data_IF_323859399167
#
_entry.id   IF_323859399167
#
_cell.length_a   1.000
_cell.length_b   1.000
_cell.length_c   1.000
_cell.angle_alpha   90.00
_cell.angle_beta   90.00
_cell.angle_gamma   90.00
#
_symmetry.space_group_name_H-M   'P 1'
#
loop_
_entity.id
_entity.type
_entity.pdbx_description
1 polymer ?
#
# COMPACT_ATOMS: atom_id res chain seq x y z
N UNK A 1 28.62 11.00 -82.28
CA UNK A 1 28.19 11.83 -81.46
C UNK A 1 27.27 11.12 -80.53
N UNK A 2 28.59 10.65 -79.22
CA UNK A 2 27.43 9.58 -78.38
C UNK A 2 27.00 10.78 -77.18
N UNK A 3 25.61 10.79 -77.05
CA UNK A 3 25.16 11.64 -75.85
C UNK A 3 25.42 10.74 -74.38
N UNK A 4 26.30 11.43 -73.81
CA UNK A 4 25.65 10.88 -72.11
C UNK A 4 24.91 11.59 -71.80
N UNK A 5 23.85 10.17 -71.34
CA UNK A 5 22.70 10.80 -70.01
C UNK A 5 22.97 11.00 -68.55
N UNK A 6 23.62 11.83 -67.79
CA UNK A 6 23.56 11.89 -66.95
C UNK A 6 22.53 12.14 -66.10
N UNK A 7 21.95 11.00 -64.99
CA UNK A 7 20.82 10.86 -64.21
C UNK A 7 21.57 11.82 -63.36
N UNK A 8 20.62 12.58 -62.56
CA UNK A 8 20.69 13.33 -61.09
C UNK A 8 21.13 11.72 -59.93
N UNK A 9 21.46 11.39 -59.44
CA UNK A 9 21.87 10.76 -57.99
C UNK A 9 20.46 11.73 -56.91
N UNK A 10 19.36 11.41 -56.87
CA UNK A 10 18.78 12.17 -56.00
C UNK A 10 19.43 11.33 -54.40
N UNK A 11 20.04 11.88 -53.32
CA UNK A 11 20.00 11.56 -52.04
C UNK A 11 18.48 11.77 -51.40
N UNK A 12 18.17 10.34 -51.10
CA UNK A 12 17.14 10.10 -49.89
C UNK A 12 17.20 10.41 -48.97
N UNK A 13 17.75 11.88 -47.65
CA UNK A 13 17.55 11.32 -46.84
C UNK A 13 16.58 10.76 -45.69
N UNK A 14 16.91 9.07 -45.54
CA UNK A 14 16.45 8.47 -44.82
C UNK A 14 16.34 9.02 -43.05
N UNK A 15 15.36 9.59 -42.86
CA UNK A 15 15.24 10.20 -41.51
C UNK A 15 14.87 8.76 -40.79
N UNK A 16 15.56 8.16 -40.33
CA UNK A 16 15.24 7.08 -39.14
C UNK A 16 14.20 7.33 -38.40
N UNK A 17 12.79 7.63 -38.50
CA UNK A 17 11.90 7.36 -37.94
C UNK A 17 12.29 6.12 -36.45
N UNK A 18 12.09 6.17 -35.11
CA UNK A 18 12.43 5.47 -34.72
C UNK A 18 10.56 4.96 -34.37
N UNK A 19 10.92 3.27 -34.57
CA UNK A 19 9.12 2.71 -34.36
C UNK A 19 8.61 2.65 -32.79
N UNK A 20 7.56 3.78 -32.92
CA UNK A 20 6.89 3.87 -31.43
C UNK A 20 6.45 2.48 -31.12
N UNK A 21 6.04 2.31 -30.13
CA UNK A 21 5.44 1.11 -29.11
C UNK A 21 4.01 1.71 -29.40
N UNK A 22 3.27 0.09 -30.18
CA UNK A 22 1.86 0.34 -30.26
C UNK A 22 1.07 -0.11 -28.87
N UNK A 23 -0.30 -0.01 -28.64
CA UNK A 23 -0.84 -0.34 -27.24
C UNK A 23 -0.76 -1.97 -26.64
N UNK A 24 -0.62 -2.86 -28.05
CA UNK A 24 -0.59 -4.28 -27.81
C UNK A 24 0.80 -4.46 -27.49
N UNK A 25 1.85 -3.59 -27.62
CA UNK A 25 3.20 -3.83 -27.00
C UNK A 25 3.30 -2.99 -25.51
N UNK A 26 3.21 -1.91 -25.16
CA UNK A 26 3.09 -1.43 -23.65
C UNK A 26 2.01 -2.45 -23.12
N UNK A 27 0.94 -2.71 -23.77
CA UNK A 27 0.28 -3.47 -22.49
C UNK A 27 0.97 -4.98 -22.19
N UNK A 28 1.56 -5.70 -23.14
CA UNK A 28 3.16 -6.39 -23.18
C UNK A 28 3.76 -6.02 -22.16
N UNK A 29 4.17 -5.07 -22.56
CA UNK A 29 5.24 -4.33 -21.23
C UNK A 29 5.03 -4.86 -19.91
N UNK A 30 3.82 -4.16 -19.64
CA UNK A 30 2.99 -3.98 -18.32
C UNK A 30 2.98 -5.77 -17.86
N UNK A 31 2.34 -6.48 -18.65
CA UNK A 31 2.23 -7.48 -18.18
C UNK A 31 3.59 -8.05 -17.92
N UNK A 32 4.46 -8.79 -18.90
CA UNK A 32 6.11 -8.57 -18.45
C UNK A 32 6.36 -8.25 -17.23
N UNK A 33 6.17 -7.40 -16.66
CA UNK A 33 6.57 -6.55 -15.95
C UNK A 33 6.71 -6.66 -14.39
N UNK A 34 5.75 -7.11 -14.25
CA UNK A 34 4.82 -7.89 -13.13
C UNK A 34 4.00 -7.07 -12.18
N UNK A 35 4.20 -5.01 -12.20
CA UNK A 35 3.83 -4.84 -11.70
C UNK A 35 2.41 -4.47 -11.73
N UNK A 36 2.05 -4.38 -10.28
CA UNK A 36 -0.15 -4.31 -10.20
C UNK A 36 -0.53 -3.46 -10.23
N UNK A 37 0.53 -2.18 -9.91
CA UNK A 37 0.08 -1.13 -9.51
C UNK A 37 1.17 0.29 -9.15
N UNK A 38 0.62 1.10 -8.51
CA UNK A 38 1.73 2.34 -8.48
C UNK A 38 2.03 3.40 -9.66
N UNK A 39 3.13 4.05 -9.45
CA UNK A 39 3.48 5.12 -10.70
C UNK A 39 3.99 4.97 -11.62
N UNK A 40 3.68 4.91 -12.88
CA UNK A 40 3.93 4.16 -14.21
C UNK A 40 4.56 5.54 -15.14
N UNK A 41 5.81 5.21 -15.59
CA UNK A 41 5.79 6.66 -16.55
C UNK A 41 6.46 5.85 -17.83
N UNK A 42 5.99 6.56 -18.97
CA UNK A 42 6.00 6.56 -20.36
C UNK A 42 7.17 7.42 -20.96
N UNK A 43 8.39 7.18 -21.15
CA UNK A 43 9.10 8.40 -21.61
C UNK A 43 9.27 8.26 -23.48
N UNK A 44 9.09 9.32 -23.80
CA UNK A 44 9.17 9.48 -25.46
C UNK A 44 7.98 8.85 -25.99
N UNK A 45 6.82 9.62 -25.07
CA UNK A 45 5.80 8.87 -25.72
C UNK A 45 5.07 9.55 -26.86
N UNK A 46 4.74 9.53 -27.89
CA UNK A 46 4.36 9.72 -29.05
C UNK A 46 2.51 9.30 -29.26
N UNK A 47 1.65 8.68 -28.66
CA UNK A 47 0.45 7.74 -28.57
C UNK A 47 -0.26 7.67 -27.03
N UNK A 48 -1.10 8.68 -27.33
CA UNK A 48 -2.08 8.69 -26.06
C UNK A 48 -2.37 7.09 -25.95
N UNK A 49 -3.06 6.55 -26.65
CA UNK A 49 -3.72 5.15 -26.21
C UNK A 49 -2.89 3.90 -25.99
N UNK A 50 -1.47 4.42 -26.29
CA UNK A 50 -0.49 3.20 -26.05
C UNK A 50 0.11 3.75 -24.41
N UNK A 51 0.35 5.41 -24.14
CA UNK A 51 0.22 5.44 -22.69
C UNK A 51 -0.84 5.26 -21.69
N UNK A 52 -2.30 5.14 -22.29
CA UNK A 52 -3.45 4.77 -21.47
C UNK A 52 -3.34 2.98 -21.37
N UNK A 53 -2.81 2.41 -22.43
CA UNK A 53 -2.49 0.69 -21.60
C UNK A 53 -1.97 0.79 -20.29
N UNK A 54 -1.49 1.99 -19.59
CA UNK A 54 0.06 1.49 -18.19
C UNK A 54 -1.13 1.61 -17.49
N UNK A 55 -2.18 1.74 -17.29
CA UNK A 55 -3.75 2.59 -16.24
C UNK A 55 -4.19 1.15 -17.04
N UNK A 56 -4.58 -0.21 -16.39
CA UNK A 56 -5.44 -1.67 -16.40
C UNK A 56 -6.43 -0.99 -15.69
N UNK A 57 -6.20 -0.75 -14.11
CA UNK A 57 -6.88 -0.48 -13.03
C UNK A 57 -6.57 0.89 -12.20
N UNK A 58 -7.44 1.66 -11.66
CA UNK A 58 -7.15 2.34 -10.36
C UNK A 58 -6.28 2.60 -9.93
N UNK A 59 -5.49 1.22 -9.52
CA UNK A 59 -4.48 0.92 -8.59
C UNK A 59 -3.09 2.19 -9.72
N UNK A 60 -3.22 2.25 -10.01
CA UNK A 60 -2.24 3.02 -11.45
C UNK A 60 -2.38 4.67 -11.36
N UNK A 61 -1.20 5.63 -11.07
CA UNK A 61 -1.47 6.47 -11.88
C UNK A 61 -0.08 6.93 -12.49
N UNK A 62 -0.39 7.26 -14.14
CA UNK A 62 0.59 7.30 -15.48
C UNK A 62 1.34 8.80 -15.53
N UNK A 63 2.22 8.87 -15.88
CA UNK A 63 2.67 9.72 -16.75
C UNK A 63 3.67 9.72 -17.94
N UNK A 64 3.19 10.72 -18.99
CA UNK A 64 4.15 10.27 -20.42
C UNK A 64 4.89 11.47 -20.22
N UNK A 65 6.09 11.22 -20.70
CA UNK A 65 6.92 12.72 -20.86
C UNK A 65 7.40 12.73 -22.44
N UNK A 66 6.72 13.31 -23.34
CA UNK A 66 7.29 13.66 -24.88
C UNK A 66 8.35 13.77 -24.69
N UNK A 67 9.43 13.87 -25.87
CA UNK A 67 10.46 14.77 -26.44
C UNK A 67 9.98 15.40 -27.33
N UNK A 68 9.24 15.88 -28.40
CA UNK A 68 8.66 16.72 -29.19
C UNK A 68 7.50 17.43 -28.43
N UNK A 69 8.10 18.94 -28.09
CA UNK A 69 7.03 19.80 -27.76
C UNK A 69 5.62 19.53 -28.49
N UNK A 70 5.95 19.67 -30.02
CA UNK A 70 4.42 20.01 -30.85
C UNK A 70 3.75 18.79 -30.97
N UNK A 71 4.12 17.48 -30.22
CA UNK A 71 3.26 16.85 -30.28
C UNK A 71 2.33 16.76 -28.93
N UNK A 72 3.19 17.09 -28.12
CA UNK A 72 2.30 16.94 -26.71
C UNK A 72 0.67 17.57 -26.68
N UNK A 73 0.05 18.38 -27.03
CA UNK A 73 -0.99 18.82 -27.23
C UNK A 73 -2.03 17.43 -28.16
N UNK A 74 -1.50 16.32 -29.05
CA UNK A 74 -2.18 15.72 -29.59
C UNK A 74 -2.05 14.40 -28.59
N UNK A 75 -0.90 13.80 -27.80
CA UNK A 75 -0.58 13.20 -26.84
C UNK A 75 -1.64 13.27 -25.86
N UNK A 76 -2.23 14.75 -25.29
CA UNK A 76 -3.01 14.86 -24.22
C UNK A 76 -4.15 14.61 -24.63
N UNK A 77 -4.74 14.72 -25.94
CA UNK A 77 -6.17 14.62 -26.96
C UNK A 77 -6.07 12.87 -26.73
N UNK A 78 -5.22 12.03 -27.16
CA UNK A 78 -5.20 10.90 -26.99
C UNK A 78 -5.31 10.40 -26.26
N UNK A 79 -5.02 10.99 -24.60
CA UNK A 79 -5.07 10.08 -23.50
C UNK A 79 -6.23 10.44 -22.93
N UNK A 80 -7.52 11.60 -23.85
CA UNK A 80 -8.21 11.79 -23.11
C UNK A 80 -9.00 10.93 -23.48
N UNK A 81 -8.90 10.70 -25.18
CA UNK A 81 -9.65 9.96 -25.81
C UNK A 81 -9.77 8.61 -25.35
N UNK A 82 -8.71 8.12 -24.91
CA UNK A 82 -9.04 6.79 -24.31
C UNK A 82 -9.07 6.25 -22.65
N UNK A 83 -8.82 7.12 -22.61
CA UNK A 83 -9.22 7.30 -21.01
C UNK A 83 -10.93 7.98 -20.25
N UNK A 84 -11.43 8.69 -21.14
CA UNK A 84 -12.40 9.60 -21.26
C UNK A 84 -12.22 10.65 -19.53
N UNK A 85 -11.06 10.95 -19.45
CA UNK A 85 -10.66 11.58 -18.54
C UNK A 85 -9.21 12.13 -18.36
N UNK A 86 -8.82 13.30 -17.81
CA UNK A 86 -7.15 13.40 -18.17
C UNK A 86 -6.71 13.81 -16.30
N UNK A 87 -5.28 13.54 -16.10
CA UNK A 87 -4.87 13.65 -14.53
C UNK A 87 -4.64 12.53 -14.14
N UNK A 88 -5.12 11.48 -14.15
CA UNK A 88 -4.55 9.73 -12.84
C UNK A 88 -3.73 9.29 -14.87
N UNK A 89 -4.30 9.68 -15.85
CA UNK A 89 -2.79 9.68 -16.66
C UNK A 89 -2.66 10.79 -17.12
N UNK A 90 -1.66 11.47 -17.06
CA UNK A 90 -1.07 12.50 -18.00
C UNK A 90 -0.05 12.89 -18.81
N UNK A 91 0.91 13.91 -19.29
CA UNK A 91 1.35 14.28 -20.72
C UNK A 91 2.57 15.78 -20.39
N UNK A 92 3.32 15.70 -20.40
CA UNK A 92 4.44 16.76 -20.24
C UNK A 92 5.76 16.17 -21.08
N UNK A 93 6.53 17.67 -21.30
CA UNK A 93 7.20 17.70 -22.15
C UNK A 93 9.17 17.25 -20.82
N UNK A 94 9.52 15.74 -21.44
CA UNK A 94 11.16 15.80 -21.00
C UNK A 94 12.25 16.83 -21.39
N UNK A 95 12.05 17.15 -19.96
CA UNK A 95 13.44 18.17 -20.38
C UNK A 95 14.85 18.08 -20.18
N UNK A 96 15.25 17.92 -20.74
CA UNK A 96 17.01 16.92 -20.64
C UNK A 96 16.91 15.88 -20.23
N UNK A 97 17.96 15.11 -19.29
CA UNK A 97 18.18 13.60 -19.03
C UNK A 97 18.09 13.92 -17.49
N UNK A 98 17.39 14.45 -16.57
CA UNK A 98 17.24 14.27 -15.76
C UNK A 98 15.23 14.18 -15.36
N UNK A 99 14.74 12.81 -14.94
CA UNK A 99 13.59 12.97 -14.55
C UNK A 99 12.89 13.88 -13.83
N UNK A 100 11.66 14.59 -13.54
CA UNK A 100 10.91 15.86 -13.21
C UNK A 100 10.57 14.87 -11.50
N UNK A 101 11.10 13.84 -11.21
CA UNK A 101 10.54 12.71 -10.02
C UNK A 101 11.52 13.28 -8.91
N UNK A 102 10.93 12.66 -7.48
CA UNK A 102 12.15 12.40 -6.58
C UNK A 102 12.18 11.11 -6.25
N UNK A 103 13.78 10.96 -5.91
CA UNK A 103 14.17 9.53 -6.07
C UNK A 103 12.95 8.63 -5.39
N UNK A 104 13.03 6.89 -6.12
CA UNK A 104 11.86 5.96 -5.11
C UNK A 104 10.68 5.96 -5.87
N UNK A 105 10.24 6.92 -6.53
CA UNK A 105 9.18 7.01 -7.32
C UNK A 105 8.31 6.17 -7.46
N UNK A 106 9.20 5.92 -9.26
CA UNK A 106 8.58 4.67 -10.38
C UNK A 106 8.50 3.54 -9.83
N UNK A 107 7.11 2.77 -9.95
CA UNK A 107 7.50 1.31 -10.08
C UNK A 107 7.64 0.76 -11.34
N UNK A 108 7.16 1.26 -12.26
CA UNK A 108 6.73 0.90 -13.99
C UNK A 108 7.78 2.07 -14.74
N UNK A 109 8.55 2.16 -15.23
CA UNK A 109 8.88 3.11 -16.32
C UNK A 109 9.42 2.32 -17.70
N UNK A 110 8.54 2.98 -18.56
CA UNK A 110 8.76 2.45 -20.31
C UNK A 110 9.57 3.58 -20.92
N UNK A 111 10.59 3.11 -21.38
CA UNK A 111 11.09 4.25 -22.33
C UNK A 111 11.31 4.05 -23.86
N UNK A 112 10.83 4.91 -24.90
CA UNK A 112 10.83 4.58 -25.89
C UNK A 112 12.33 4.47 -26.67
N UNK A 113 12.74 4.59 -27.70
CA UNK A 113 14.01 4.35 -28.30
C UNK A 113 14.37 5.94 -29.11
N UNK A 114 15.36 5.54 -28.23
CA UNK A 114 16.19 7.54 -28.55
C UNK A 114 15.82 8.65 -27.75
N UNK A 115 15.33 7.67 -26.33
CA UNK A 115 15.34 9.04 -25.34
C UNK A 115 16.61 8.76 -24.22
N UNK A 116 17.46 9.82 -23.67
CA UNK A 116 18.32 9.79 -23.72
C UNK A 116 18.49 10.08 -22.47
N UNK A 117 18.41 9.12 -21.56
CA UNK A 117 18.44 8.49 -19.84
C UNK A 117 19.31 8.09 -19.39
N UNK A 118 20.29 8.32 -18.64
CA UNK A 118 21.48 7.25 -17.81
C UNK A 118 20.52 6.67 -16.94
N UNK A 119 21.70 5.09 -17.06
CA UNK A 119 21.04 4.54 -15.98
C UNK A 119 20.86 4.53 -14.48
N UNK A 120 21.79 4.87 -13.89
CA UNK A 120 22.25 6.03 -12.50
C UNK A 120 20.39 6.93 -12.27
N UNK A 121 19.76 7.30 -13.45
CA UNK A 121 18.91 8.40 -12.64
C UNK A 121 17.76 7.72 -13.39
N UNK A 122 17.74 6.16 -14.04
CA UNK A 122 16.54 4.95 -13.87
C UNK A 122 16.46 4.75 -12.70
N UNK A 123 17.74 4.63 -11.89
CA UNK A 123 17.72 3.60 -11.19
C UNK A 123 16.88 4.59 -9.68
N UNK A 124 17.62 6.36 -9.95
CA UNK A 124 17.45 6.86 -8.70
C UNK A 124 15.96 6.64 -8.78
N UNK A 125 14.80 7.05 -9.94
CA UNK A 125 13.55 7.27 -9.84
C UNK A 125 12.56 6.42 -9.36
N UNK A 126 13.26 5.14 -9.80
CA UNK A 126 12.79 3.55 -9.40
C UNK A 126 12.26 3.42 -8.35
N UNK A 127 11.16 3.01 -7.86
CA UNK A 127 10.84 2.41 -6.55
C UNK A 127 11.61 1.37 -6.03
N UNK A 128 12.10 0.85 -4.66
CA UNK A 128 12.36 -0.44 -4.73
C UNK A 128 11.53 -1.02 -5.18
N UNK A 129 12.26 -2.14 -5.67
CA UNK A 129 11.42 -3.51 -6.60
C UNK A 129 10.96 -2.38 -7.62
N UNK A 130 10.76 -1.33 -8.32
CA UNK A 130 10.28 -0.94 -9.38
C UNK A 130 11.39 -1.36 -10.75
N UNK A 131 10.84 -1.51 -11.49
CA UNK A 131 11.60 -2.05 -13.03
C UNK A 131 11.43 -0.94 -14.07
N UNK A 132 12.38 -1.26 -14.84
CA UNK A 132 12.45 0.19 -15.79
C UNK A 132 12.52 -1.11 -17.39
N UNK A 133 11.57 -0.62 -18.54
CA UNK A 133 12.03 -1.53 -19.75
C UNK A 133 12.57 -0.22 -20.43
N UNK A 134 13.16 -1.02 -21.06
CA UNK A 134 14.61 0.15 -21.87
C UNK A 134 14.50 -0.25 -23.32
N UNK A 135 14.00 0.73 -24.85
CA UNK A 135 14.13 0.11 -25.99
C UNK A 135 15.02 0.15 -26.56
N UNK A 136 15.66 -0.28 -26.89
CA UNK A 136 17.19 -0.57 -27.58
C UNK A 136 16.88 -1.36 -29.18
N UNK A 137 17.21 -1.07 -30.05
CA UNK A 137 17.94 -1.80 -31.40
C UNK A 137 16.59 -2.60 -31.83
N UNK A 138 15.15 -1.88 -31.58
CA UNK A 138 14.08 -2.59 -31.44
C UNK A 138 13.99 -3.25 -30.17
N UNK A 139 14.37 -3.89 -29.60
CA UNK A 139 13.93 -4.74 -28.73
C UNK A 139 13.88 -3.94 -27.32
N UNK A 140 13.38 -4.87 -26.16
CA UNK A 140 12.87 -4.50 -24.46
C UNK A 140 14.49 -4.63 -23.85
N UNK A 141 14.83 -4.05 -23.15
CA UNK A 141 15.86 -4.44 -21.76
C UNK A 141 14.96 -4.28 -20.69
N UNK A 142 14.57 -5.03 -19.86
CA UNK A 142 14.97 -4.75 -17.89
C UNK A 142 15.80 -4.63 -17.32
N UNK A 143 15.86 -3.69 -16.11
CA UNK A 143 16.68 -3.65 -15.26
C UNK A 143 15.58 -3.14 -14.18
N UNK A 144 15.99 -3.70 -12.86
CA UNK A 144 15.15 -3.74 -11.85
C UNK A 144 15.91 -2.90 -10.58
N UNK A 145 15.56 -2.04 -9.37
CA UNK A 145 16.19 -2.10 -8.53
C UNK A 145 15.40 -2.73 -7.10
N UNK A 146 16.55 -3.31 -6.47
CA UNK A 146 16.71 -4.51 -5.73
C UNK A 146 16.10 -3.65 -4.44
N UNK A 147 15.28 -4.26 -3.43
CA UNK A 147 14.98 -3.62 -1.97
C UNK A 147 16.46 -3.36 -1.47
N UNK A 148 16.63 -2.30 -0.86
CA UNK A 148 17.63 -1.52 -0.24
C UNK A 148 18.20 -2.41 1.48
N UNK A 149 19.01 -2.44 1.73
CA UNK A 149 19.01 -3.46 3.15
C UNK A 149 19.14 -2.27 4.46
N UNK A 150 19.10 -0.95 4.07
CA UNK A 150 18.76 0.00 4.72
C UNK A 150 17.65 -0.03 5.21
N UNK A 151 16.59 0.20 4.48
CA UNK A 151 15.09 0.20 4.77
C UNK A 151 14.43 -1.27 5.71
N UNK A 152 14.07 -1.26 6.54
CA UNK A 152 13.21 -1.62 7.79
C UNK A 152 11.96 -1.78 6.97
N UNK A 153 11.09 -2.97 7.55
CA UNK A 153 9.70 -3.19 7.82
C UNK A 153 8.88 -2.54 8.86
N UNK A 154 7.57 -2.31 8.82
CA UNK A 154 6.56 -2.66 10.10
C UNK A 154 5.47 -3.32 10.63
N UNK A 155 5.76 -4.17 10.61
CA UNK A 155 4.82 -5.38 10.15
C UNK A 155 3.47 -5.61 11.29
N UNK A 156 3.67 -4.98 12.28
CA UNK A 156 2.77 -5.23 13.62
C UNK A 156 2.77 -3.70 14.30
N UNK A 157 2.02 -3.70 15.25
CA UNK A 157 1.74 -2.13 15.77
C UNK A 157 3.00 -1.89 16.10
N UNK A 158 3.95 -2.85 17.27
CA UNK A 158 5.05 -2.33 17.96
C UNK A 158 6.00 -2.80 17.27
N UNK A 159 6.27 -2.84 15.98
CA UNK A 159 7.29 -2.78 14.94
C UNK A 159 6.67 -4.42 14.66
N UNK A 160 7.44 -5.40 15.34
CA UNK A 160 7.42 -6.53 14.96
C UNK A 160 6.48 -7.72 16.08
N UNK A 161 6.88 -8.92 15.59
CA UNK A 161 6.07 -9.58 16.83
C UNK A 161 6.91 -9.81 18.14
N UNK A 162 8.15 -9.27 18.64
CA UNK A 162 7.99 -9.47 19.92
C UNK A 162 7.55 -7.99 20.11
N UNK A 163 7.11 -7.34 19.79
CA UNK A 163 6.43 -5.96 20.37
C UNK A 163 7.73 -5.40 20.83
N UNK A 164 8.67 -4.76 20.43
CA UNK A 164 9.82 -3.81 20.30
C UNK A 164 9.01 -2.64 19.49
N UNK A 165 9.25 -1.38 19.73
CA UNK A 165 8.49 -0.50 19.70
C UNK A 165 9.61 0.09 18.09
N UNK A 166 10.78 -0.45 17.59
CA UNK A 166 12.04 0.01 17.15
C UNK A 166 12.17 -0.12 15.82
N UNK A 167 12.21 0.59 15.03
CA UNK A 167 12.94 0.09 13.54
C UNK A 167 14.43 -0.18 13.61
N UNK A 168 14.57 -1.06 12.85
CA UNK A 168 16.07 -1.50 12.64
C UNK A 168 16.81 -0.18 11.37
N UNK A 169 15.37 0.22 10.93
CA UNK A 169 15.80 0.97 9.40
C UNK A 169 17.25 2.48 9.79
N UNK A 170 18.51 2.53 9.18
CA UNK A 170 19.54 3.32 8.80
C UNK A 170 19.35 4.58 7.93
N UNK A 171 18.61 4.46 7.38
CA UNK A 171 18.20 5.20 6.03
C UNK A 171 17.61 7.06 6.91
N UNK A 172 16.33 6.52 7.61
CA UNK A 172 15.70 8.06 7.65
C UNK A 172 16.75 8.94 9.19
N UNK A 173 17.12 9.90 8.46
CA UNK A 173 17.82 10.80 9.03
C UNK A 173 16.79 12.41 9.14
N UNK A 174 16.92 13.33 9.81
CA UNK A 174 16.36 14.77 9.72
C UNK A 174 15.62 14.44 8.19
N UNK A 175 14.26 15.09 8.45
CA UNK A 175 13.65 15.33 7.19
C UNK A 175 14.08 16.67 6.78
N UNK A 176 14.64 16.00 5.20
CA UNK A 176 15.17 17.69 4.15
C UNK A 176 13.87 17.50 2.77
N UNK A 177 13.22 16.83 2.54
CA UNK A 177 12.62 17.03 1.51
C UNK A 177 10.69 16.21 1.69
N UNK A 178 9.65 16.37 1.29
CA UNK A 178 8.95 15.78 0.90
C UNK A 178 8.79 14.82 -0.02
N UNK A 179 8.50 13.49 0.52
CA UNK A 179 8.14 11.97 -0.79
C UNK A 179 7.30 12.27 -1.43
N UNK A 180 5.82 12.15 -0.47
CA UNK A 180 4.37 12.66 -1.46
C UNK A 180 3.57 12.86 -0.42
N UNK A 181 2.69 13.52 -0.89
CA UNK A 181 0.88 13.59 -0.22
C UNK A 181 0.04 13.16 -1.16
N UNK A 182 -0.66 12.05 -0.42
CA UNK A 182 -1.63 10.76 -0.73
C UNK A 182 -3.36 12.24 -0.36
N UNK A 183 -4.27 11.77 -0.76
CA UNK A 183 -5.80 11.57 -0.80
C UNK A 183 -6.47 10.95 0.07
N UNK A 184 -6.91 10.83 1.08
CA UNK A 184 -7.79 12.38 1.47
C UNK A 184 -6.90 13.04 1.72
N UNK A 185 -7.46 14.55 1.58
CA UNK A 185 -6.14 15.49 2.43
C UNK A 185 -6.23 16.20 3.71
N UNK A 186 -7.35 15.06 4.10
CA UNK A 186 -8.28 15.71 5.97
C UNK A 186 -8.34 13.86 6.28
N UNK A 187 -8.76 14.51 7.46
CA UNK A 187 -8.92 13.73 8.50
C UNK A 187 -10.34 14.47 8.81
N UNK A 188 -11.64 13.18 9.75
CA UNK A 188 -12.77 13.63 10.30
C UNK A 188 -12.64 14.29 11.37
N UNK A 189 -12.13 13.96 11.75
CA UNK A 189 -12.05 14.61 13.37
C UNK A 189 -10.63 14.61 14.11
N UNK A 190 -10.35 15.35 14.95
CA UNK A 190 -9.09 14.99 16.48
C UNK A 190 -9.52 15.25 17.98
N UNK A 191 -10.70 15.19 18.30
CA UNK A 191 -11.41 15.37 19.53
C UNK A 191 -12.36 14.04 20.05
N UNK A 192 -12.46 12.88 19.03
CA UNK A 192 -12.87 11.66 19.06
C UNK A 192 -11.86 11.16 18.40
N UNK A 193 -12.38 9.66 18.58
CA UNK A 193 -11.20 8.68 17.73
C UNK A 193 -10.68 8.87 16.36
N UNK A 194 -9.22 9.03 16.25
CA UNK A 194 -9.10 9.07 15.17
C UNK A 194 -9.29 8.71 14.00
N UNK A 195 -9.23 9.45 12.75
CA UNK A 195 -9.65 9.03 11.34
C UNK A 195 -9.08 7.50 11.46
N UNK A 196 -7.71 7.78 11.91
CA UNK A 196 -6.71 6.34 11.58
C UNK A 196 -6.51 5.69 12.72
N UNK A 197 -6.63 4.41 12.50
CA UNK A 197 -6.65 3.33 13.81
C UNK A 197 -5.74 2.40 14.02
N UNK A 198 -5.02 2.11 12.47
CA UNK A 198 -4.55 0.97 12.67
C UNK A 198 -3.12 0.95 11.24
N UNK A 199 -1.97 0.64 11.29
CA UNK A 199 -1.04 1.03 10.49
C UNK A 199 0.31 0.05 10.51
N UNK A 200 0.25 -0.43 9.07
CA UNK A 200 1.70 -1.35 9.19
C UNK A 200 2.44 -1.06 7.54
N UNK A 201 3.34 -1.68 7.74
CA UNK A 201 4.07 -1.33 6.30
C UNK A 201 4.89 -2.47 5.56
N UNK A 202 5.12 -3.06 4.76
CA UNK A 202 5.51 -4.37 4.38
C UNK A 202 5.77 -4.39 2.61
N UNK A 203 7.03 -4.80 1.85
CA UNK A 203 6.87 -4.82 0.85
C UNK A 203 6.71 -3.65 0.10
N UNK A 204 7.11 -2.32 0.61
CA UNK A 204 6.51 -1.42 -0.17
C UNK A 204 5.56 -0.42 -0.24
N UNK A 205 4.69 -1.40 0.64
CA UNK A 205 3.39 -0.78 1.24
C UNK A 205 3.11 -0.70 2.21
N UNK A 206 1.98 0.61 2.51
CA UNK A 206 1.19 1.08 3.72
C UNK A 206 -0.30 0.70 3.89
N UNK A 207 -0.66 -0.62 4.82
CA UNK A 207 -1.87 -1.10 5.09
C UNK A 207 -2.36 -0.08 6.34
N UNK A 208 -3.59 0.71 6.25
CA UNK A 208 -3.81 0.85 7.36
C UNK A 208 -5.66 0.99 7.37
N UNK A 209 -6.40 1.52 8.16
CA UNK A 209 -7.33 1.98 8.65
C UNK A 209 -7.62 3.15 8.84
N UNK A 210 -9.00 3.59 7.54
CA UNK A 210 -9.37 5.38 7.42
C UNK A 210 -10.86 5.18 7.64
N UNK A 211 -11.40 6.36 8.48
CA UNK A 211 -12.60 7.07 8.44
C UNK A 211 -12.79 7.64 7.33
N UNK A 212 -13.16 7.43 6.10
CA UNK A 212 -13.07 8.55 4.88
C UNK A 212 -14.58 8.95 4.87
N UNK A 213 -15.40 8.54 5.68
CA UNK A 213 -16.82 9.62 6.33
C UNK A 213 -16.99 11.20 6.01
N UNK A 214 -18.33 11.47 5.60
CA UNK A 214 -18.56 13.37 5.65
C UNK A 214 -18.07 14.00 6.15
N UNK A 215 -17.08 14.76 6.20
CA UNK A 215 -16.74 16.21 7.39
C UNK A 215 -17.76 16.82 7.63
N UNK A 216 -18.25 16.90 6.96
CA UNK A 216 -19.24 18.13 7.52
C UNK A 216 -19.96 18.23 9.28
N UNK A 217 -19.69 16.94 9.61
CA UNK A 217 -19.96 16.93 11.12
C UNK A 217 -19.09 15.18 11.38
N UNK A 218 -18.26 15.32 12.81
CA UNK A 218 -18.54 13.74 13.17
C UNK A 218 -19.90 13.15 13.81
N UNK A 219 -20.99 13.55 13.65
CA UNK A 219 -21.65 13.17 14.42
C UNK A 219 -22.90 12.31 13.18
N UNK A 220 -22.35 12.52 11.62
CA UNK A 220 -22.25 11.74 10.54
C UNK A 220 -22.31 10.09 10.56
N UNK A 221 -22.42 9.55 10.10
CA UNK A 221 -22.03 8.11 9.85
C UNK A 221 -20.39 7.90 9.26
N UNK A 222 -19.68 6.86 9.36
CA UNK A 222 -18.19 6.64 9.21
C UNK A 222 -18.73 6.01 8.27
N UNK A 223 -17.50 5.89 7.37
CA UNK A 223 -16.81 5.19 5.94
C UNK A 223 -15.58 4.57 6.52
N UNK A 224 -15.71 3.53 7.14
CA UNK A 224 -14.27 2.51 7.64
C UNK A 224 -13.69 2.29 6.29
N UNK A 225 -12.35 2.16 5.95
CA UNK A 225 -11.97 1.16 5.00
C UNK A 225 -10.61 0.88 5.55
N UNK A 226 -10.35 -0.35 5.03
CA UNK A 226 -9.07 -0.61 4.79
C UNK A 226 -8.51 -0.68 3.54
N UNK A 227 -6.98 0.22 3.92
CA UNK A 227 -6.29 1.09 2.40
C UNK A 227 -5.06 0.43 2.39
N UNK A 228 -4.50 0.37 0.97
CA UNK A 228 -3.28 0.00 0.75
C UNK A 228 -3.26 0.86 -0.27
N UNK A 229 -1.77 1.32 0.11
CA UNK A 229 -0.95 2.58 -0.85
C UNK A 229 0.23 1.94 -1.03
N UNK A 230 1.10 2.38 -2.26
CA UNK A 230 2.62 2.38 -2.27
C UNK A 230 3.14 3.46 -1.24
N UNK A 231 4.07 2.73 -0.66
CA UNK A 231 4.76 4.00 0.23
C UNK A 231 5.66 4.57 -0.10
N UNK A 232 6.01 4.58 -1.41
CA UNK A 232 7.48 5.40 -2.04
C UNK A 232 6.86 6.36 -2.27
N UNK A 233 5.44 6.38 -3.70
CA UNK A 233 4.44 7.70 -4.46
C UNK A 233 3.25 8.08 -3.88
N UNK A 234 2.94 7.26 -2.69
CA UNK A 234 1.63 7.35 -2.47
C UNK A 234 0.26 6.88 -3.22
N UNK A 235 0.12 6.40 -4.24
CA UNK A 235 -0.88 6.04 -5.19
C UNK A 235 -1.57 4.62 -4.16
N UNK A 236 -2.88 4.76 -4.21
CA UNK A 236 -3.70 4.30 -3.94
C UNK A 236 -3.91 2.21 -4.54
N UNK A 237 -3.62 1.95 -4.13
CA UNK A 237 -3.81 -0.02 -4.43
C UNK A 237 -4.79 -0.53 -4.20
N UNK A 238 -5.54 -0.13 -3.42
CA UNK A 238 -6.77 -1.38 -2.91
C UNK A 238 -7.34 -0.46 -1.56
N UNK A 239 -8.79 -0.54 -2.17
CA UNK A 239 -9.52 -0.19 -0.86
C UNK A 239 -10.87 -0.75 -0.47
N UNK A 240 -10.67 -1.74 0.79
CA UNK A 240 -11.78 -2.70 1.23
C UNK A 240 -12.69 -1.97 2.15
N UNK A 241 -14.01 -2.34 2.11
CA UNK A 241 -14.63 -1.45 2.88
C UNK A 241 -15.36 -2.43 4.51
N UNK A 242 -15.24 -1.57 5.31
CA UNK A 242 -15.27 -2.35 7.14
C UNK A 242 -16.57 -1.87 7.54
N UNK A 243 -17.71 -2.72 7.11
CA UNK A 243 -18.86 -2.36 7.23
C UNK A 243 -19.05 -2.49 8.91
N UNK A 244 -18.39 -2.87 9.70
CA UNK A 244 -18.70 -2.36 11.36
C UNK A 244 -17.43 -2.21 12.06
N UNK A 245 -16.86 -1.18 12.53
CA UNK A 245 -15.67 -0.83 13.18
C UNK A 245 -15.71 -0.42 14.12
N UNK A 246 -14.86 -0.14 15.32
CA UNK A 246 -15.34 0.69 16.44
C UNK A 246 -16.16 2.12 16.20
N UNK A 247 -16.48 2.24 17.40
CA UNK A 247 -17.68 3.53 17.48
C UNK A 247 -17.01 4.99 17.48
N UNK A 248 -16.90 6.06 16.16
CA UNK A 248 -16.21 6.99 16.13
C UNK A 248 -16.43 7.90 16.61
N UNK A 249 -17.31 8.15 17.51
CA UNK A 249 -17.80 9.26 18.69
C UNK A 249 -17.23 8.12 20.00
N UNK A 250 -15.65 7.38 20.10
CA UNK A 250 -15.48 7.00 21.22
C UNK A 250 -14.88 8.32 22.01
N UNK A 251 -14.63 8.35 22.93
CA UNK A 251 -14.48 10.16 23.63
C UNK A 251 -12.23 10.19 23.68
N UNK A 252 -11.79 9.12 23.50
CA UNK A 252 -10.17 9.11 23.25
C UNK A 252 -10.34 8.96 21.95
N UNK A 253 -9.07 10.24 21.25
CA UNK A 253 -8.44 9.96 20.33
C UNK A 253 -7.57 8.98 19.76
N UNK A 254 -6.64 8.48 21.05
CA UNK A 254 -6.15 7.14 21.08
C UNK A 254 -7.12 6.06 20.04
N UNK A 255 -8.19 6.41 19.82
CA UNK A 255 -9.27 4.62 20.15
C UNK A 255 -9.24 4.06 21.54
N UNK A 256 -9.80 2.65 21.79
CA UNK A 256 -9.48 1.66 22.34
C UNK A 256 -7.78 1.42 22.28
N UNK A 257 -7.59 0.60 23.08
CA UNK A 257 -6.25 -0.04 23.50
C UNK A 257 -5.95 -1.30 22.20
N UNK A 258 -6.37 -2.28 21.71
CA UNK A 258 -6.24 -3.42 21.30
C UNK A 258 -6.74 -2.97 19.85
N UNK A 259 -7.31 -1.90 19.31
CA UNK A 259 -7.36 -1.41 17.92
C UNK A 259 -6.51 -1.89 16.89
N UNK A 260 -5.44 -1.09 17.35
CA UNK A 260 -4.33 -1.12 16.51
C UNK A 260 -3.32 -2.29 16.39
N UNK A 261 -3.53 -3.33 16.95
CA UNK A 261 -3.28 -4.83 17.28
C UNK A 261 -4.29 -6.12 16.14
N UNK A 262 -5.24 -5.16 15.60
CA UNK A 262 -6.05 -5.87 14.88
C UNK A 262 -5.77 -5.88 13.41
N UNK A 263 -4.61 -5.09 13.16
CA UNK A 263 -3.49 -5.38 11.82
C UNK A 263 -2.24 -5.79 11.51
N UNK A 264 -2.07 -6.66 11.10
CA UNK A 264 -0.82 -7.39 10.86
C UNK A 264 -0.13 -7.48 9.15
N UNK A 265 1.07 -7.14 8.93
CA UNK A 265 1.88 -7.36 7.68
C UNK A 265 2.97 -8.10 7.41
N UNK A 266 2.88 -9.39 6.59
CA UNK A 266 3.84 -9.96 6.55
C UNK A 266 3.97 -10.43 5.40
N UNK A 267 5.39 -10.26 4.11
CA UNK A 267 5.32 -10.69 3.27
C UNK A 267 4.57 -10.33 1.87
N UNK A 268 3.91 -11.61 1.69
CA UNK A 268 2.72 -10.46 0.73
C UNK A 268 1.49 -11.01 1.36
N UNK A 269 0.49 -11.21 2.48
CA UNK A 269 -0.33 -11.05 3.59
C UNK A 269 -0.89 -10.10 3.90
N UNK A 270 -1.57 -9.54 4.11
CA UNK A 270 -2.17 -8.77 5.52
C UNK A 270 -3.48 -9.36 6.39
N UNK A 271 -3.42 -9.33 7.48
CA UNK A 271 -3.84 -10.17 8.72
C UNK A 271 -4.94 -8.85 9.04
N UNK A 272 -6.07 -9.24 9.11
CA UNK A 272 -6.83 -8.48 9.63
C UNK A 272 -8.15 -8.86 9.84
N UNK A 273 -9.18 -8.47 11.15
CA UNK A 273 -10.48 -8.62 11.61
C UNK A 273 -11.27 -7.98 10.54
N UNK A 274 -11.84 -8.13 8.95
CA UNK A 274 -12.65 -7.21 8.43
C UNK A 274 -13.79 -6.98 9.18
N UNK A 275 -14.07 -6.34 10.13
CA UNK A 275 -15.11 -5.86 11.26
C UNK A 275 -14.27 -6.35 13.13
N UNK A 276 -15.70 -5.57 13.53
CA UNK A 276 -14.95 -5.81 15.06
C UNK A 276 -15.23 -6.96 15.73
N UNK A 277 -16.06 -7.92 15.01
CA UNK A 277 -16.45 -8.96 15.53
C UNK A 277 -16.03 -10.19 14.92
N UNK A 278 -15.71 -9.13 13.29
CA UNK A 278 -15.12 -10.69 12.31
C UNK A 278 -14.00 -11.79 12.91
N UNK A 279 -14.20 -12.97 12.08
CA UNK A 279 -13.06 -13.70 12.11
C UNK A 279 -12.18 -12.82 10.94
N UNK A 280 -10.42 -13.52 11.52
CA UNK A 280 -9.62 -12.92 11.09
C UNK A 280 -9.48 -13.12 10.05
N UNK A 281 -8.73 -12.34 8.86
CA UNK A 281 -8.63 -13.11 7.38
C UNK A 281 -7.42 -12.42 6.98
N UNK A 282 -6.98 -13.60 6.33
CA UNK A 282 -5.31 -13.22 5.18
C UNK A 282 -5.94 -12.67 3.88
N UNK A 283 -5.23 -11.40 3.32
CA UNK A 283 -6.22 -10.79 2.20
C UNK A 283 -4.34 -10.76 1.61
N UNK A 284 -4.52 -11.27 -0.01
CA UNK A 284 -3.22 -10.62 -0.56
C UNK A 284 -2.84 -9.07 -0.38
N UNK A 285 -1.71 -8.79 -0.29
CA UNK A 285 -1.19 -7.43 -0.48
C UNK A 285 -1.25 -6.53 -1.32
N UNK A 286 -1.18 -7.44 -2.64
CA UNK A 286 -1.01 -6.67 -3.59
C UNK A 286 -2.88 -6.62 -4.71
N UNK A 287 -3.59 -7.47 -4.13
CA UNK A 287 -4.97 -7.17 -4.87
C UNK A 287 -6.04 -6.71 -3.67
N UNK A 288 -5.76 -6.86 -2.64
CA UNK A 288 -7.06 -7.37 -1.08
C UNK A 288 -7.98 -7.78 -1.40
N UNK A 289 -7.39 -9.00 -2.13
CA UNK A 289 -8.67 -10.30 -2.01
C UNK A 289 -8.36 -10.64 -0.86
N UNK A 290 -9.14 -11.43 -0.29
CA UNK A 290 -9.34 -12.33 0.90
C UNK A 290 -8.95 -13.70 0.34
N UNK A 291 -7.29 -14.42 0.78
CA UNK A 291 -7.44 -15.80 0.20
C UNK A 291 -7.40 -16.61 1.38
N UNK A 292 -7.38 -16.26 2.48
CA UNK A 292 -8.02 -17.42 3.77
C UNK A 292 -8.34 -17.05 4.98
N UNK A 293 -9.32 -17.40 5.76
CA UNK A 293 -10.42 -16.91 6.74
C UNK A 293 -9.77 -18.05 7.81
N UNK A 294 -9.97 -17.58 8.75
CA UNK A 294 -9.47 -18.37 10.26
C UNK A 294 -10.66 -18.56 10.75
N UNK A 295 -11.44 -19.33 10.57
CA UNK A 295 -12.38 -19.75 11.16
C UNK A 295 -12.32 -20.15 12.86
N UNK A 296 -13.67 -19.67 13.21
CA UNK A 296 -13.34 -19.77 14.98
C UNK A 296 -12.75 -18.39 15.85
N UNK A 297 -11.84 -17.32 15.21
CA UNK A 297 -11.36 -16.50 15.42
C UNK A 297 -11.92 -14.88 15.52
N UNK A 298 -13.31 -15.34 15.41
CA UNK A 298 -14.40 -14.10 15.76
C UNK A 298 -14.55 -13.67 16.98
N UNK A 299 -14.17 -12.21 17.33
CA UNK A 299 -14.43 -11.54 18.24
C UNK A 299 -12.53 -11.33 18.27
N UNK A 300 -11.68 -11.67 17.87
CA UNK A 300 -10.29 -11.42 18.03
C UNK A 300 -10.00 -10.03 18.28
N UNK A 301 -9.19 -9.59 19.36
CA UNK A 301 -8.85 -7.78 19.76
C UNK A 301 -7.12 -8.01 19.45
N UNK A 302 -6.23 -9.43 19.28
CA UNK A 302 -5.04 -8.71 18.91
C UNK A 302 -4.74 -10.13 18.05
N UNK A 303 -4.04 -9.79 17.12
CA UNK A 303 -2.87 -10.66 15.89
C UNK A 303 -1.70 -10.52 16.15
N UNK A 304 -1.36 -11.64 16.24
CA UNK A 304 0.21 -11.94 15.61
C UNK A 304 0.74 -12.97 14.58
N UNK A 305 1.94 -12.09 13.99
CA UNK A 305 2.23 -13.16 12.95
C UNK A 305 3.72 -13.74 13.01
N UNK A 306 3.94 -14.69 13.97
CA UNK A 306 5.76 -15.09 14.20
C UNK A 306 5.80 -16.77 13.64
N UNK A 307 7.15 -16.94 13.00
CA UNK A 307 6.99 -18.47 12.76
C UNK A 307 6.50 -18.86 11.60
N UNK A 308 5.65 -18.25 10.60
CA UNK A 308 4.28 -18.81 9.65
C UNK A 308 3.46 -19.06 10.26
N UNK A 309 3.46 -19.16 11.63
CA UNK A 309 2.01 -19.61 12.44
C UNK A 309 1.38 -17.49 12.95
N UNK A 310 -0.11 -18.13 12.63
CA UNK A 310 -0.97 -16.63 13.03
C UNK A 310 -1.24 -17.02 14.68
N UNK A 311 -1.60 -16.30 15.44
CA UNK A 311 -2.32 -15.87 16.56
C UNK A 311 -3.20 -14.93 17.07
N UNK A 312 -4.67 -15.83 17.18
CA UNK A 312 -5.72 -14.78 17.47
C UNK A 312 -5.57 -14.82 18.91
N UNK A 313 -6.15 -13.75 19.82
CA UNK A 313 -6.39 -13.34 20.78
C UNK A 313 -7.98 -13.41 20.78
N UNK A 314 -9.08 -14.19 21.70
CA UNK A 314 -10.27 -14.21 21.12
C UNK A 314 -11.24 -14.04 22.25
N UNK A 315 -12.20 -12.92 22.17
CA UNK A 315 -12.95 -12.48 23.06
C UNK A 315 -13.92 -13.23 22.93
N UNK A 316 -14.69 -14.13 23.54
CA UNK A 316 -15.98 -15.03 23.11
C UNK A 316 -17.48 -14.05 23.76
N UNK A 317 -16.84 -12.96 24.83
CA UNK A 317 -17.64 -12.38 25.86
C UNK A 317 -18.49 -11.33 24.66
N UNK A 318 -19.12 -10.76 25.06
CA UNK A 318 -19.90 -9.21 24.40
C UNK A 318 -18.78 -8.29 24.19
N UNK A 319 -18.46 -8.11 23.10
CA UNK A 319 -17.74 -6.43 22.49
C UNK A 319 -17.89 -5.51 23.84
N UNK A 320 -16.84 -4.65 23.84
CA UNK A 320 -17.21 -3.05 24.63
C UNK A 320 -18.17 -2.68 24.00
N UNK A 321 -18.37 -2.40 22.95
CA UNK A 321 -19.11 -1.73 21.65
C UNK A 321 -20.40 -2.29 21.73
N UNK A 322 -21.04 -3.69 22.12
CA UNK A 322 -22.48 -4.13 22.59
C UNK A 322 -23.76 -3.00 22.81
N UNK A 323 -23.17 -1.79 24.15
CA UNK A 323 -23.77 -1.11 24.78
C UNK A 323 -23.44 0.17 24.92
N UNK A 324 -22.28 0.13 24.15
CA UNK A 324 -21.96 1.48 24.09
C UNK A 324 -22.88 2.58 23.20
N UNK A 325 -22.73 3.84 24.22
CA UNK A 325 -23.49 5.35 23.57
C UNK A 325 -22.80 6.44 24.18
N UNK A 326 -22.47 7.18 23.30
CA UNK A 326 -21.69 8.57 23.78
C UNK A 326 -22.90 9.38 24.47
N UNK A 327 -22.23 9.96 25.60
CA UNK A 327 -23.07 10.54 26.84
C UNK A 327 -22.66 11.99 26.52
N UNK A 328 -22.24 12.42 25.32
CA UNK A 328 -21.94 13.80 24.91
C UNK A 328 -21.80 14.74 26.03
N UNK A 329 -20.99 14.82 27.15
CA UNK A 329 -20.86 15.76 28.28
C UNK A 329 -19.08 16.22 28.22
N UNK A 330 -19.03 16.59 29.28
CA UNK A 330 -17.88 17.21 29.39
C UNK A 330 -17.11 16.61 30.05
N UNK A 331 -16.15 16.34 29.92
CA UNK A 331 -15.58 14.85 30.92
C UNK A 331 -15.56 13.32 30.39
N UNK A 332 -16.42 12.94 29.15
CA UNK A 332 -16.65 11.87 28.92
C UNK A 332 -15.38 10.99 28.64
N UNK A 333 -14.06 11.21 28.55
CA UNK A 333 -12.86 10.91 28.16
C UNK A 333 -12.53 10.22 29.85
N UNK A 334 -13.05 10.33 30.96
CA UNK A 334 -12.68 10.11 32.08
C UNK A 334 -13.52 8.75 32.22
N UNK A 335 -14.45 8.65 31.63
CA UNK A 335 -14.81 6.85 31.90
C UNK A 335 -13.92 6.19 30.94
N UNK A 336 -13.53 6.22 29.66
CA UNK A 336 -12.32 4.95 29.53
C UNK A 336 -11.51 5.09 30.86
N UNK A 337 -11.34 5.42 31.84
CA UNK A 337 -10.47 5.08 33.22
C UNK A 337 -11.73 4.09 33.57
N UNK A 338 -12.65 4.14 33.75
CA UNK A 338 -13.71 3.84 35.01
C UNK A 338 -14.10 2.12 34.25
N UNK A 339 -14.70 2.49 33.10
CA UNK A 339 -16.00 1.97 32.30
C UNK A 339 -15.25 0.63 31.21
N UNK A 340 -14.58 1.59 30.90
CA UNK A 340 -13.59 0.35 29.85
C UNK A 340 -12.21 0.23 30.06
N UNK A 341 -12.32 -0.48 31.20
CA UNK A 341 -10.63 -1.16 32.20
C UNK A 341 -10.82 -2.88 31.39
N UNK A 342 -9.89 -3.23 31.77
CA UNK A 342 -9.48 -4.54 31.02
C UNK A 342 -10.27 -5.40 32.39
N UNK A 343 -11.19 -6.53 31.78
CA UNK A 343 -11.84 -7.15 32.90
C UNK A 343 -11.58 -8.32 33.47
N UNK A 344 -10.28 -9.00 32.70
CA UNK A 344 -9.61 -9.97 33.53
C UNK A 344 -10.70 -11.01 33.23
N UNK A 345 -11.39 -11.50 32.38
CA UNK A 345 -11.77 -12.20 32.13
C UNK A 345 -10.93 -13.55 30.91
N UNK A 346 -11.43 -14.72 31.40
CA UNK A 346 -10.67 -15.45 30.10
C UNK A 346 -10.67 -14.93 28.62
N UNK A 347 -9.69 -14.87 27.96
CA UNK A 347 -9.85 -15.23 26.86
C UNK A 347 -9.15 -16.45 26.17
N UNK A 348 -8.82 -16.48 24.61
CA UNK A 348 -8.98 -17.67 24.03
C UNK A 348 -7.51 -17.31 22.85
N UNK A 349 -6.34 -17.82 23.45
CA UNK A 349 -5.35 -17.35 22.15
C UNK A 349 -5.50 -18.86 21.56
N UNK A 350 -5.58 -18.39 20.13
CA UNK A 350 -5.65 -19.54 18.92
C UNK A 350 -4.81 -19.23 17.87
N UNK A 351 -3.99 -20.30 18.07
CA UNK A 351 -3.34 -20.62 16.86
C UNK A 351 -3.07 -21.23 15.80
N UNK A 352 -3.24 -20.54 14.04
CA UNK A 352 -3.09 -21.24 13.38
C UNK A 352 -1.93 -21.15 12.31
N UNK A 353 -1.89 -22.45 11.35
CA UNK A 353 -0.76 -22.46 10.20
C UNK A 353 -1.70 -20.68 9.25
N UNK A 354 -0.29 -19.73 9.54
CA UNK A 354 -0.96 -18.55 9.03
C UNK A 354 -1.05 -18.73 7.27
N UNK A 355 -0.74 -19.88 6.98
CA UNK A 355 -0.72 -20.00 5.11
C UNK A 355 -1.88 -20.65 5.00
N UNK A 356 -2.54 -22.14 5.24
CA UNK A 356 -3.56 -22.40 5.30
C UNK A 356 -4.84 -22.27 6.05
N UNK A 357 -4.55 -21.68 7.24
CA UNK A 357 -5.57 -21.32 8.09
C UNK A 357 -6.17 -22.28 8.89
N UNK A 358 -5.74 -23.78 9.00
CA UNK A 358 -5.55 -25.00 10.12
C UNK A 358 -5.21 -24.28 11.45
N UNK A 359 -6.40 -24.40 11.93
CA UNK A 359 -6.03 -24.72 13.61
C UNK A 359 -5.08 -25.57 13.83
N UNK A 360 -3.90 -25.24 15.34
CA UNK A 360 -3.20 -25.72 15.34
C UNK A 360 -3.23 -26.14 16.52
N UNK A 361 -3.47 -25.13 17.98
CA UNK A 361 -4.28 -25.15 19.17
C UNK A 361 -4.83 -23.96 19.53
N UNK A 362 -5.49 -24.11 20.85
CA UNK A 362 -6.07 -23.06 21.37
C UNK A 362 -5.94 -23.50 23.26
N UNK A 363 -5.58 -21.98 23.71
CA UNK A 363 -4.83 -22.04 25.13
C UNK A 363 -5.71 -20.84 26.24
N UNK A 364 -6.82 -21.22 26.98
CA UNK A 364 -7.47 -20.17 27.61
C UNK A 364 -7.24 -19.54 28.90
N UNK A 365 -6.85 -18.27 28.89
CA UNK A 365 -6.60 -17.74 30.17
C UNK A 365 -6.83 -16.30 29.97
N UNK A 366 -6.58 -15.21 31.18
CA UNK A 366 -6.51 -14.35 31.27
C UNK A 366 -5.47 -13.20 30.42
N UNK A 367 -5.49 -12.80 29.70
CA UNK A 367 -4.40 -11.90 28.76
C UNK A 367 -4.42 -10.27 29.13
N UNK A 368 -3.65 -9.64 29.31
CA UNK A 368 -3.44 -8.57 29.71
C UNK A 368 -3.40 -7.85 28.19
N UNK A 369 -4.58 -6.72 28.20
CA UNK A 369 -4.20 -5.93 26.96
C UNK A 369 -2.85 -5.50 26.21
N UNK A 370 -2.16 -5.75 24.79
CA UNK A 370 -0.98 -5.35 24.35
C UNK A 370 0.15 -6.20 24.84
N UNK A 371 -0.21 -7.40 26.01
CA UNK A 371 1.45 -7.66 26.40
C UNK A 371 1.36 -9.46 25.58
N UNK A 372 0.45 -9.77 24.66
CA UNK A 372 1.35 -10.64 23.66
C UNK A 372 2.32 -10.58 22.90
N UNK A 373 3.27 -11.12 22.80
CA UNK A 373 4.32 -11.13 21.71
C UNK A 373 5.25 -11.95 21.54
N UNK A 374 6.19 -12.42 20.79
CA UNK A 374 6.77 -13.40 20.11
C UNK A 374 8.38 -13.34 19.57
N UNK A 375 8.99 -14.23 20.27
CA UNK A 375 10.50 -14.68 19.75
C UNK A 375 10.32 -15.69 18.52
N UNK A 376 9.34 -16.00 18.32
CA UNK A 376 9.07 -16.81 16.59
C UNK A 376 9.36 -18.29 17.58
N UNK A 377 9.46 -18.83 18.63
CA UNK A 377 9.71 -20.35 19.54
C UNK A 377 8.32 -20.07 20.43
N UNK A 378 8.34 -19.06 20.99
CA UNK A 378 7.03 -19.17 21.95
C UNK A 378 6.71 -17.79 21.79
N UNK A 379 4.87 -18.05 22.03
CA UNK A 379 4.68 -17.00 22.65
C UNK A 379 4.83 -16.04 24.33
N UNK A 380 4.63 -15.15 24.91
CA UNK A 380 4.38 -14.65 25.89
C UNK A 380 3.22 -13.46 25.99
N UNK A 381 3.10 -13.40 27.23
CA UNK A 381 1.56 -12.96 27.84
C UNK A 381 1.57 -12.26 29.27
N UNK A 382 1.01 -11.79 29.40
CA UNK A 382 0.88 -11.20 30.92
C UNK A 382 -0.68 -11.68 31.56
N UNK A 383 -0.47 -12.53 31.95
CA UNK A 383 -2.04 -13.26 32.56
C UNK A 383 -2.91 -12.65 33.76
N UNK A 384 -1.99 -11.62 34.14
CA UNK A 384 -2.73 -10.63 35.60
C UNK A 384 -1.92 -10.48 36.84
N UNK A 385 -1.06 -12.06 36.73
CA UNK A 385 -0.24 -12.26 38.18
C UNK A 385 1.47 -12.32 37.70
N UNK A 386 1.65 -12.79 36.73
CA UNK A 386 2.81 -13.83 35.74
C UNK A 386 3.08 -13.06 34.48
N UNK A 387 4.65 -13.68 33.58
CA UNK A 387 4.21 -13.50 32.34
C UNK A 387 4.28 -14.98 32.16
N UNK A 388 3.47 -15.69 31.51
CA UNK A 388 3.26 -16.83 30.68
C UNK A 388 3.64 -17.05 29.48
N UNK A 389 4.49 -18.14 29.12
CA UNK A 389 5.24 -18.72 27.97
C UNK A 389 4.15 -20.06 27.18
N UNK A 390 4.31 -19.97 26.53
CA UNK A 390 3.57 -21.24 25.32
C UNK A 390 4.49 -21.28 24.18
N UNK A 391 4.53 -22.79 24.19
CA UNK A 391 5.56 -22.67 22.52
C UNK A 391 4.50 -23.00 21.58
N UNK A 392 4.99 -22.54 20.63
CA UNK A 392 4.03 -21.96 19.28
C UNK A 392 4.02 -22.76 18.41
#
# INVERSE_FOLDING_TARGET
MKKLLIIPLLSLLTVTGFAVSSKNEITRVLKESGVKGGFAVHLGATDGSATAALKPSDSYQVHALATDASALDGLREGIRKAVGSYGTVSADILRGNHLPYIDNMVNLLVSEEGVEVNEAEILRVLSPLGTAYLRKDGKWKSLSKPWPEDIDEWTHYLHGADGNAVAKDTRVGPPRRLQWVGSPRWSRHHDRMASMSALTSTGGRLFYVMDEGSRVSIQLPPDWKLIARDAFNGVVLWKREIPKWHHHLWPLKSGPTQLARRLVTKGDRVYFTMGITAAVSALDAITGETVTTFKGSEGSEEILVADGLLLALVNKGASELKDYVPKHNVGDQARVRTEFVWDENPRILMCYDAETGKKRWEHESPVAPLSPASDGERVYFHDGKTVTAIEI
#
